data_IF_796046403414
#
_entry.id   IF_796046403414
#
_cell.length_a   1.000
_cell.length_b   1.000
_cell.length_c   1.000
_cell.angle_alpha   90.00
_cell.angle_beta   90.00
_cell.angle_gamma   90.00
#
_symmetry.space_group_name_H-M   'P 1'
#
loop_
_entity.id
_entity.type
_entity.pdbx_description
1 polymer ?
#
# COMPACT_ATOMS: atom_id res chain seq x y z
N UNK A 1 -0.33 16.32 13.23
CA UNK A 1 -1.34 15.03 13.67
C UNK A 1 -0.25 14.02 12.06
N UNK A 2 0.01 13.12 13.10
CA UNK A 2 0.93 11.65 11.73
C UNK A 2 -0.14 11.14 11.19
N UNK A 3 -0.27 11.02 10.38
CA UNK A 3 -1.37 9.66 9.57
C UNK A 3 -0.56 8.69 9.26
N UNK A 4 -0.98 7.58 9.69
CA UNK A 4 -0.34 6.25 9.13
C UNK A 4 -0.82 6.13 7.93
N UNK A 5 -0.47 5.58 6.82
CA UNK A 5 -0.75 5.43 5.73
C UNK A 5 -0.70 3.59 5.14
N UNK A 6 -1.92 3.00 4.61
CA UNK A 6 -2.09 1.70 3.87
C UNK A 6 -1.36 1.93 2.10
N UNK A 7 -0.75 1.37 1.80
CA UNK A 7 -0.40 1.35 0.34
C UNK A 7 -0.39 0.05 -0.15
N UNK A 8 -1.55 0.43 -0.79
CA UNK A 8 -2.21 -0.65 -1.75
C UNK A 8 -1.54 -1.27 -2.50
N UNK A 9 -1.64 -2.55 -2.88
CA UNK A 9 -0.34 -3.59 -3.67
C UNK A 9 0.12 -3.14 -5.15
N UNK A 10 -1.32 -2.01 -5.64
CA UNK A 10 -1.07 -1.94 -7.20
C UNK A 10 0.11 -1.00 -6.92
N UNK A 11 0.59 -0.34 -6.23
CA UNK A 11 1.09 1.24 -5.73
C UNK A 11 2.52 0.46 -5.65
N UNK A 12 2.72 -0.61 -4.92
CA UNK A 12 4.07 -1.25 -5.00
C UNK A 12 4.47 -1.44 -6.05
N UNK A 13 3.80 -2.57 -6.94
CA UNK A 13 3.96 -3.28 -7.94
C UNK A 13 4.48 -2.26 -9.21
N UNK A 14 3.84 -1.44 -8.77
CA UNK A 14 3.78 -0.03 -9.91
C UNK A 14 5.41 0.52 -9.42
N UNK A 15 5.27 0.81 -8.21
CA UNK A 15 6.93 1.44 -7.55
C UNK A 15 8.28 0.73 -8.18
N UNK A 16 7.71 -0.96 -8.02
CA UNK A 16 8.93 -1.74 -8.44
C UNK A 16 9.06 -1.82 -10.12
N UNK A 17 8.11 -1.81 -11.31
CA UNK A 17 8.12 -1.81 -12.60
C UNK A 17 8.22 -0.57 -13.14
N UNK A 18 8.45 0.89 -12.50
CA UNK A 18 8.61 1.69 -13.16
C UNK A 18 10.07 2.32 -13.31
N UNK A 19 10.23 2.80 -14.62
CA UNK A 19 11.46 3.02 -15.12
C UNK A 19 12.43 4.77 -14.25
N UNK A 20 11.08 5.18 -13.88
CA UNK A 20 11.05 6.41 -13.86
C UNK A 20 11.30 7.16 -12.01
N UNK A 21 12.56 7.06 -11.63
CA UNK A 21 12.83 7.08 -10.13
C UNK A 21 12.56 8.06 -9.42
N UNK A 22 11.73 9.25 -10.20
CA UNK A 22 11.12 10.24 -9.32
C UNK A 22 9.86 10.19 -9.56
N UNK A 23 9.16 9.42 -10.38
CA UNK A 23 7.58 9.00 -9.98
C UNK A 23 7.16 8.56 -8.64
N UNK A 24 5.94 9.20 -8.64
CA UNK A 24 5.00 9.03 -7.08
C UNK A 24 5.53 7.77 -6.53
N UNK A 25 4.50 6.68 -7.55
CA UNK A 25 5.18 5.15 -7.21
C UNK A 25 6.32 5.04 -6.67
N UNK A 26 7.24 5.36 -7.15
CA UNK A 26 8.68 4.83 -6.91
C UNK A 26 9.39 5.91 -5.95
N UNK A 27 8.55 6.95 -5.64
CA UNK A 27 8.81 7.37 -4.13
C UNK A 27 8.35 6.96 -3.20
N UNK A 28 7.43 6.46 -3.29
CA UNK A 28 6.66 5.67 -2.37
C UNK A 28 7.13 4.46 -1.71
N UNK A 29 7.47 3.53 -2.61
CA UNK A 29 8.28 2.06 -2.38
C UNK A 29 9.50 2.62 -1.86
N UNK A 30 10.18 3.13 -2.17
CA UNK A 30 11.78 3.99 -1.54
C UNK A 30 11.50 4.66 -0.41
N UNK A 31 10.20 5.04 0.01
CA UNK A 31 10.29 5.58 1.25
C UNK A 31 9.80 4.47 2.39
N UNK A 32 8.87 3.51 1.97
CA UNK A 32 8.90 2.02 2.23
C UNK A 32 10.22 1.58 2.93
N UNK A 33 10.82 1.42 1.78
CA UNK A 33 12.19 0.63 1.92
C UNK A 33 13.21 1.31 2.86
N UNK A 34 12.91 2.95 3.05
CA UNK A 34 14.14 3.41 3.91
C UNK A 34 13.19 4.05 5.01
N UNK A 35 11.91 3.63 5.36
CA UNK A 35 11.44 4.08 6.92
C UNK A 35 11.29 5.56 6.80
N UNK A 36 10.97 6.59 5.55
CA UNK A 36 10.70 7.79 5.39
C UNK A 36 9.15 8.67 5.68
N UNK A 37 8.34 7.52 6.04
CA UNK A 37 7.15 7.43 6.41
C UNK A 37 6.19 6.71 7.39
N UNK A 38 5.32 6.73 7.94
CA UNK A 38 4.55 5.78 8.78
C UNK A 38 3.78 4.65 8.06
N UNK A 39 4.00 3.58 7.26
CA UNK A 39 2.67 2.95 7.17
C UNK A 39 2.23 1.41 7.98
N UNK A 40 1.03 0.90 7.57
CA UNK A 40 0.79 -0.06 8.16
C UNK A 40 0.42 -1.31 6.67
N UNK A 41 1.08 -2.49 7.92
CA UNK A 41 0.32 -3.76 7.11
C UNK A 41 -0.66 -5.10 8.00
N UNK A 42 -1.19 -5.61 7.64
CA UNK A 42 -1.90 -6.76 7.81
C UNK A 42 -1.35 -8.13 7.39
N UNK A 43 -1.50 -8.62 8.21
CA UNK A 43 -1.34 -10.28 7.30
C UNK A 43 -1.29 -10.15 5.87
N UNK A 44 -2.82 -9.80 5.99
CA UNK A 44 -3.82 -10.23 4.68
C UNK A 44 -3.13 -9.33 3.42
N UNK A 45 -2.61 -8.04 3.71
CA UNK A 45 -2.18 -7.24 2.75
C UNK A 45 -0.36 -7.78 2.70
N UNK A 46 0.36 -7.82 3.36
CA UNK A 46 1.64 -8.68 3.29
C UNK A 46 1.13 -10.17 1.98
N UNK A 47 0.04 -11.19 2.80
CA UNK A 47 0.17 -11.85 1.65
C UNK A 47 -0.23 -11.08 0.42
N UNK A 48 -1.13 -10.89 -0.08
CA UNK A 48 -1.73 -10.00 -1.14
C UNK A 48 -0.41 -9.59 -2.03
N UNK A 49 0.79 -8.57 -1.59
CA UNK A 49 1.94 -7.93 -1.85
C UNK A 49 2.76 -9.17 -2.97
N UNK A 50 2.60 -10.38 -2.13
CA UNK A 50 4.10 -11.73 -2.25
C UNK A 50 2.68 -12.16 -3.42
N UNK A 51 1.47 -12.71 -3.38
CA UNK A 51 0.52 -13.06 -4.19
C UNK A 51 0.51 -12.56 -5.57
N UNK A 52 1.09 -11.27 -5.40
CA UNK A 52 0.66 -10.73 -7.05
C UNK A 52 2.73 -11.02 -7.47
N UNK A 53 3.39 -10.29 -6.81
CA UNK A 53 4.56 -10.41 -7.09
C UNK A 53 5.00 -11.55 -7.78
N UNK A 54 4.78 -12.69 -7.33
CA UNK A 54 5.09 -13.93 -7.66
C UNK A 54 4.40 -14.42 -9.24
N UNK A 55 3.10 -13.62 -9.44
CA UNK A 55 2.79 -14.21 -10.89
C UNK A 55 3.55 -14.15 -12.36
N UNK A 56 3.89 -14.84 -12.59
CA UNK A 56 4.82 -15.40 -13.80
C UNK A 56 4.83 -14.10 -14.14
N UNK A 57 4.07 -13.55 -14.93
CA UNK A 57 3.59 -11.97 -15.78
C UNK A 57 4.50 -11.14 -15.21
N UNK A 58 4.25 -11.18 -14.03
CA UNK A 58 5.08 -9.89 -13.07
C UNK A 58 6.36 -10.12 -13.18
N UNK A 59 6.97 -11.78 -13.09
CA UNK A 59 8.03 -11.66 -12.81
C UNK A 59 9.02 -11.75 -13.54
N UNK A 60 8.10 -11.71 -15.31
CA UNK A 60 8.69 -11.21 -16.09
C UNK A 60 9.12 -10.12 -16.61
N UNK A 61 8.17 -8.75 -15.74
CA UNK A 61 8.98 -7.65 -15.70
C UNK A 61 9.81 -7.07 -14.93
N UNK A 62 9.55 -7.46 -13.42
CA UNK A 62 10.68 -7.16 -13.12
C UNK A 62 11.93 -7.86 -12.64
N UNK A 63 11.80 -8.99 -12.75
CA UNK A 63 13.32 -9.89 -12.77
C UNK A 63 13.61 -10.84 -11.64
N UNK A 64 12.76 -10.13 -10.55
CA UNK A 64 12.95 -10.97 -9.50
C UNK A 64 12.80 -12.42 -8.92
N UNK A 65 13.64 -13.13 -8.55
CA UNK A 65 13.50 -14.49 -8.08
C UNK A 65 12.49 -14.35 -6.55
N UNK A 66 11.75 -15.67 -6.03
CA UNK A 66 10.50 -15.73 -5.34
C UNK A 66 11.39 -15.09 -4.13
N UNK A 67 13.05 -15.80 -3.65
CA UNK A 67 13.65 -15.43 -2.56
C UNK A 67 14.40 -13.87 -2.72
N UNK A 68 14.27 -13.38 -3.70
CA UNK A 68 14.53 -11.91 -3.72
C UNK A 68 13.22 -11.09 -3.46
N UNK A 69 11.77 -11.50 -4.25
CA UNK A 69 10.41 -10.79 -3.46
C UNK A 69 10.69 -11.10 -1.87
N UNK A 70 10.69 -12.58 -1.58
CA UNK A 70 10.75 -12.46 0.05
C UNK A 70 11.78 -11.58 0.82
N UNK A 71 12.54 -11.12 0.14
CA UNK A 71 13.71 -10.51 0.72
C UNK A 71 13.06 -8.56 0.59
N UNK A 72 12.79 -8.51 -0.28
CA UNK A 72 12.08 -7.28 -0.84
C UNK A 72 10.86 -6.82 0.63
N UNK A 73 10.08 -8.11 0.38
CA UNK A 73 8.68 -8.27 1.56
C UNK A 73 9.42 -8.11 2.98
N UNK A 74 10.36 -8.61 3.04
CA UNK A 74 11.09 -8.53 4.90
C UNK A 74 11.36 -7.34 4.80
N UNK A 75 12.25 -6.64 4.17
CA UNK A 75 12.28 -5.13 4.32
C UNK A 75 11.33 -3.92 4.33
N UNK A 76 9.90 -4.15 3.45
CA UNK A 76 9.42 -3.67 4.05
C UNK A 76 8.67 -4.27 5.24
N UNK A 77 8.17 -4.93 5.19
CA UNK A 77 8.00 -5.69 6.82
C UNK A 77 8.53 -4.60 7.86
N UNK A 78 9.86 -4.70 7.64
CA UNK A 78 10.61 -4.35 8.62
C UNK A 78 10.51 -2.72 9.08
N UNK A 79 9.92 -1.93 8.53
CA UNK A 79 9.37 -0.43 9.05
C UNK A 79 8.13 -0.76 8.85
N UNK A 80 7.23 -1.35 8.88
CA UNK A 80 5.55 -1.35 9.10
C UNK A 80 5.17 -1.01 10.12
N UNK A 81 4.26 -0.61 10.91
CA UNK A 81 3.46 -1.06 11.99
C UNK A 81 1.99 -2.18 11.51
N UNK A 82 2.48 -3.35 12.02
CA UNK A 82 1.65 -4.10 11.89
C UNK A 82 0.21 -4.26 12.63
N UNK A 83 -0.64 -4.49 12.17
CA UNK A 83 -2.53 -4.18 12.81
C UNK A 83 -2.99 -5.85 12.24
N UNK A 84 -3.44 -5.79 13.46
CA UNK A 84 -4.88 -6.96 13.11
C UNK A 84 -6.26 -6.89 12.68
N UNK A 85 -6.97 -6.53 12.12
CA UNK A 85 -8.06 -6.19 11.74
C UNK A 85 -8.80 -7.22 12.59
N UNK A 86 -9.84 -6.17 13.53
CA UNK A 86 -11.40 -6.96 14.02
C UNK A 86 -12.51 -6.23 13.04
N UNK A 87 -12.89 -7.20 11.88
CA UNK A 87 -14.39 -6.70 11.48
C UNK A 87 -15.33 -7.19 12.90
N UNK A 88 -16.21 -6.11 12.33
CA UNK A 88 -17.57 -6.00 13.44
C UNK A 88 -18.61 -5.98 12.21
N UNK A 89 -19.77 -5.41 12.88
CA UNK A 89 -21.02 -5.47 12.06
C UNK A 89 -20.79 -3.59 11.34
N UNK A 90 -20.01 -2.92 12.13
CA UNK A 90 -20.05 -1.76 11.48
C UNK A 90 -18.73 -1.10 10.57
N UNK A 91 -17.93 -2.02 10.13
CA UNK A 91 -17.41 -2.52 9.27
C UNK A 91 -17.91 -2.14 7.52
N UNK A 92 -17.56 -1.37 6.81
CA UNK A 92 -18.42 -0.41 5.48
C UNK A 92 -17.78 -1.75 4.75
N UNK A 93 -18.59 -2.33 3.84
CA UNK A 93 -18.36 -3.22 2.67
C UNK A 93 -17.55 -2.42 1.52
N UNK A 94 -16.65 -3.25 1.06
CA UNK A 94 -15.89 -2.39 -0.47
C UNK A 94 -16.52 -2.62 -1.27
N UNK A 95 -16.23 -1.81 -2.05
CA UNK A 95 -17.15 -1.72 -3.79
C UNK A 95 -16.70 -3.17 -4.71
N UNK A 96 -15.61 -3.72 -4.23
CA UNK A 96 -14.94 -5.18 -4.53
C UNK A 96 -14.65 -5.98 -3.60
N UNK A 97 -15.51 -7.09 -3.89
CA UNK A 97 -15.26 -7.93 -2.43
C UNK A 97 -13.40 -8.48 -2.16
N UNK A 98 -13.19 -8.67 -3.47
CA UNK A 98 -11.18 -8.75 -3.21
C UNK A 98 -10.39 -7.66 -2.39
N UNK A 99 -10.95 -6.42 -2.01
CA UNK A 99 -10.57 -5.82 -1.39
C UNK A 99 -10.97 -5.26 -0.14
N UNK A 100 -11.88 -6.30 0.57
CA UNK A 100 -12.97 -6.12 2.05
C UNK A 100 -11.55 -6.47 2.96
N UNK A 101 -10.43 -6.82 2.58
CA UNK A 101 -9.19 -6.75 3.49
C UNK A 101 -8.90 -5.56 3.58
N UNK A 102 -8.59 -4.57 2.87
CA UNK A 102 -8.33 -3.15 2.73
C UNK A 102 -9.49 -2.32 3.63
N UNK A 103 -10.55 -2.82 3.43
CA UNK A 103 -11.75 -1.92 4.11
C UNK A 103 -12.02 -2.40 5.90
N UNK A 104 -11.41 -3.43 5.65
CA UNK A 104 -11.44 -4.12 7.48
C UNK A 104 -9.92 -3.40 7.83
N UNK A 105 -8.55 -3.03 7.15
CA UNK A 105 -7.68 -2.58 7.83
C UNK A 105 -8.24 -1.26 7.90
N UNK A 106 -8.45 -0.07 6.83
CA UNK A 106 -8.93 1.24 7.08
C UNK A 106 -9.35 1.67 8.12
N UNK A 107 -10.96 0.34 8.70
CA UNK A 107 -11.55 0.44 9.74
C UNK A 107 -11.08 0.41 11.28
N UNK A 108 -9.38 -0.12 11.07
CA UNK A 108 -9.49 -0.49 12.45
C UNK A 108 -8.83 0.85 13.15
N UNK A 109 -8.46 1.89 12.51
CA UNK A 109 -8.23 2.61 13.18
C UNK A 109 -8.14 4.39 12.56
N UNK A 110 -8.80 5.26 13.07
CA UNK A 110 -9.37 6.54 12.43
C UNK A 110 -8.58 7.16 11.97
N UNK A 111 -6.94 7.18 11.86
CA UNK A 111 -5.70 7.80 11.09
C UNK A 111 -5.47 7.08 10.11
N UNK A 112 -6.02 6.06 9.75
CA UNK A 112 -5.46 5.65 8.80
C UNK A 112 -5.66 5.94 7.33
N UNK A 113 -5.08 6.06 6.14
CA UNK A 113 -5.31 6.64 5.44
C UNK A 113 -4.36 5.56 3.87
N UNK A 114 -5.55 5.38 2.84
CA UNK A 114 -5.15 4.04 1.83
C UNK A 114 -4.55 4.89 0.73
N UNK A 115 -3.31 4.52 0.11
CA UNK A 115 -3.10 4.99 -0.71
C UNK A 115 -3.51 4.19 -2.01
N UNK A 116 -3.29 4.37 -3.23
CA UNK A 116 -4.07 3.40 -4.20
C UNK A 116 -4.03 4.08 -5.68
N UNK A 117 -3.81 3.37 -6.73
CA UNK A 117 -4.13 3.80 -8.19
C UNK A 117 -5.20 3.27 -8.52
N UNK A 118 -6.13 2.62 -7.72
CA UNK A 118 -7.67 1.95 -8.30
C UNK A 118 -8.55 3.35 -8.09
N UNK A 119 -9.19 3.56 -9.55
CA UNK A 119 -9.53 4.55 -9.28
C UNK A 119 -11.32 4.13 -8.76
N UNK A 120 -11.77 2.70 -8.95
CA UNK A 120 -13.08 2.52 -7.73
C UNK A 120 -12.74 2.75 -6.43
N UNK A 121 -11.92 2.26 -5.66
CA UNK A 121 -11.58 2.77 -4.80
C UNK A 121 -11.65 4.24 -4.19
N UNK A 122 -10.68 4.87 -5.48
CA UNK A 122 -10.66 6.68 -5.03
C UNK A 122 -12.11 6.87 -5.28
N UNK A 123 -12.87 6.69 -5.90
CA UNK A 123 -14.02 7.14 -6.04
C UNK A 123 -15.51 6.79 -5.57
N UNK A 124 -14.92 5.65 -4.02
CA UNK A 124 -15.99 5.36 -3.30
C UNK A 124 -15.96 6.41 -1.65
N UNK A 125 -17.45 7.13 -2.39
CA UNK A 125 -17.95 8.10 -1.32
C UNK A 125 -18.21 7.75 0.41
N UNK A 126 -18.01 6.68 0.49
CA UNK A 126 -17.60 6.23 2.21
C UNK A 126 -16.53 7.07 2.52
N UNK A 127 -15.43 6.30 1.75
CA UNK A 127 -14.14 6.23 2.25
C UNK A 127 -13.35 7.58 1.64
N UNK A 128 -13.90 8.89 0.82
CA UNK A 128 -13.75 9.48 0.13
C UNK A 128 -12.24 10.41 0.45
N UNK A 129 -12.22 10.97 2.39
CA UNK A 129 -11.54 11.53 2.85
C UNK A 129 -10.27 10.45 3.16
N UNK A 130 -10.13 9.23 3.20
CA UNK A 130 -9.22 8.68 3.79
C UNK A 130 -8.71 7.58 2.34
N UNK A 131 -8.62 7.72 1.38
CA UNK A 131 -8.11 7.12 0.10
C UNK A 131 -7.92 8.19 -0.71
N UNK A 132 -6.80 8.28 -1.25
CA UNK A 132 -5.95 9.01 -2.23
C UNK A 132 -4.83 8.34 -3.23
N UNK A 133 -4.90 8.88 -4.16
CA UNK A 133 -3.69 9.04 -4.89
C UNK A 133 -2.05 8.58 -4.60
N UNK A 134 -1.61 8.08 -5.75
CA UNK A 134 0.24 8.20 -4.94
C UNK A 134 0.47 9.62 -5.04
N UNK A 135 -0.22 10.06 -6.32
CA UNK A 135 0.57 11.58 -7.05
C UNK A 135 -0.25 12.66 -5.50
N UNK A 136 -1.48 12.45 -5.29
CA UNK A 136 -1.86 13.26 -3.82
C UNK A 136 -0.73 12.98 -2.81
N UNK A 137 -0.35 11.70 -2.39
CA UNK A 137 0.34 11.73 -1.15
C UNK A 137 1.96 12.40 -1.38
N UNK A 138 2.04 11.94 -2.44
CA UNK A 138 3.69 12.81 -2.50
C UNK A 138 3.81 14.07 -2.58
N UNK A 139 2.37 14.85 -3.08
CA UNK A 139 2.11 16.45 -2.93
C UNK A 139 1.98 16.94 -1.95
N UNK A 140 1.24 16.00 -1.21
CA UNK A 140 0.67 16.52 0.72
C UNK A 140 1.31 16.07 1.06
N UNK A 141 2.16 15.22 1.22
CA UNK A 141 3.14 14.17 2.31
C UNK A 141 5.11 14.72 1.51
N UNK A 142 5.63 15.47 0.70
CA UNK A 142 6.38 15.32 0.27
C UNK A 142 7.78 15.12 1.04
N UNK A 143 7.39 16.26 2.45
CA UNK A 143 8.08 16.34 3.52
C UNK A 143 8.43 15.06 4.13
N UNK A 144 7.54 14.31 4.01
CA UNK A 144 7.96 12.58 5.04
C UNK A 144 8.61 11.54 4.57
N UNK A 145 8.72 12.15 2.92
CA UNK A 145 9.61 11.25 2.28
C UNK A 145 10.69 11.55 1.31
N UNK A 146 10.90 12.57 1.97
CA UNK A 146 12.60 13.80 1.35
C UNK A 146 13.24 13.15 2.26
N UNK A 147 14.20 12.83 1.70
CA UNK A 147 15.10 11.82 3.30
C UNK A 147 16.46 11.36 2.07
#
# INVERSE_FOLDING_TARGET
MNAFFIIDTNVVVAGLLTSHADSPVARILDGMLGAAFAFVLSEALLAEYRSVLVRPRLCKLHGLSEAEIDTLLVDIARHAVVLTPVRTVATSVAPDPGDQFLWDLITTRADLVLVTGDKLLLQDKAMQQRVISPQAFVTHFAKQIQH
#
